data_IF_634984367609
#
_entry.id   IF_634984367609
#
_cell.length_a   1.000
_cell.length_b   1.000
_cell.length_c   1.000
_cell.angle_alpha   90.00
_cell.angle_beta   90.00
_cell.angle_gamma   90.00
#
_symmetry.space_group_name_H-M   'P 1'
#
loop_
_entity.id
_entity.type
_entity.pdbx_description
1 polymer ?
#
# COMPACT_ATOMS: atom_id res chain seq x y z
N UNK A 1 -22.11 35.34 18.54
CA UNK A 1 -22.70 36.62 16.92
C UNK A 1 -21.56 37.65 17.56
N UNK A 2 -22.36 38.63 18.74
CA UNK A 2 -21.54 39.46 18.84
C UNK A 2 -19.93 40.04 19.33
N UNK A 3 -19.53 38.85 20.52
CA UNK A 3 -18.36 38.32 20.53
C UNK A 3 -17.95 37.74 19.76
N UNK A 4 -17.98 37.20 19.26
CA UNK A 4 -17.16 36.71 17.84
C UNK A 4 -16.96 37.61 16.98
N UNK A 5 -18.11 38.80 16.36
CA UNK A 5 -17.53 40.35 16.00
C UNK A 5 -16.85 40.92 15.94
N UNK A 6 -16.79 41.22 17.42
CA UNK A 6 -15.83 42.02 18.33
C UNK A 6 -14.13 41.50 17.97
N UNK A 7 -14.60 40.03 18.13
CA UNK A 7 -13.11 39.55 18.34
C UNK A 7 -12.33 39.15 16.70
N UNK A 8 -13.21 38.61 15.28
CA UNK A 8 -12.85 38.96 14.34
C UNK A 8 -12.63 40.40 13.85
N UNK A 9 -13.28 41.53 14.41
CA UNK A 9 -13.14 42.75 13.58
C UNK A 9 -11.95 42.99 14.45
N UNK A 10 -11.29 43.12 15.72
CA UNK A 10 -9.80 43.25 16.52
C UNK A 10 -8.90 42.64 15.60
N UNK A 11 -8.87 41.00 15.40
CA UNK A 11 -8.39 40.48 14.32
C UNK A 11 -7.95 41.12 13.02
N UNK A 12 -8.55 41.88 12.51
CA UNK A 12 -8.37 42.27 11.05
C UNK A 12 -7.92 43.18 11.47
N UNK A 13 -8.32 44.48 12.36
CA UNK A 13 -7.80 45.34 12.67
C UNK A 13 -6.03 45.38 13.02
N UNK A 14 -5.97 43.78 13.63
CA UNK A 14 -4.46 43.78 13.78
C UNK A 14 -3.65 43.61 13.00
N UNK A 15 -4.11 42.98 11.87
CA UNK A 15 -3.75 42.14 10.42
C UNK A 15 -3.36 43.51 9.36
N UNK A 16 -4.30 44.68 9.64
CA UNK A 16 -4.17 45.73 8.69
C UNK A 16 -3.95 46.99 9.32
N UNK A 17 -3.35 47.01 10.52
CA UNK A 17 -3.10 48.15 10.59
C UNK A 17 -2.02 49.24 10.24
N UNK A 18 -1.02 48.21 9.79
CA UNK A 18 -0.05 49.25 8.77
C UNK A 18 -1.06 49.94 7.46
N UNK A 19 -1.63 49.49 6.92
CA UNK A 19 -2.46 49.28 5.91
C UNK A 19 -3.90 50.27 5.57
N UNK A 20 -4.02 50.65 7.10
CA UNK A 20 -4.85 51.69 7.45
C UNK A 20 -4.43 52.97 7.41
N UNK A 21 -5.70 54.20 7.69
CA UNK A 21 -5.32 55.48 7.75
C UNK A 21 -5.18 55.60 9.79
N UNK A 22 -4.94 56.29 9.86
CA UNK A 22 -4.70 56.69 11.78
C UNK A 22 -6.16 56.91 11.89
N UNK A 23 -6.90 57.38 11.60
CA UNK A 23 -8.27 58.26 11.64
C UNK A 23 -9.10 56.62 11.37
N UNK A 24 -8.86 55.80 10.20
CA UNK A 24 -9.83 54.98 10.32
C UNK A 24 -9.45 53.57 11.36
N UNK A 25 -8.04 53.50 11.86
CA UNK A 25 -7.70 52.80 12.91
C UNK A 25 -8.80 53.02 14.48
N UNK A 26 -9.12 54.41 14.79
CA UNK A 26 -9.39 54.77 15.62
C UNK A 26 -10.90 55.03 15.56
N UNK A 27 -11.06 54.93 14.48
CA UNK A 27 -12.83 54.71 14.69
C UNK A 27 -13.11 53.01 14.79
N UNK A 28 -12.41 52.09 14.06
CA UNK A 28 -12.73 51.05 14.40
C UNK A 28 -12.04 50.41 16.06
N UNK A 29 -11.65 50.99 16.27
CA UNK A 29 -10.81 50.66 17.48
C UNK A 29 -12.25 51.21 18.89
N UNK A 30 -12.70 52.18 18.47
CA UNK A 30 -13.79 52.95 19.22
C UNK A 30 -15.74 52.54 19.37
N UNK A 31 -15.39 51.77 17.72
CA UNK A 31 -16.74 51.10 17.52
C UNK A 31 -16.69 49.31 18.34
N UNK A 32 -15.10 48.81 17.98
CA UNK A 32 -15.03 47.64 19.21
C UNK A 32 -14.98 47.94 20.79
N UNK A 33 -14.83 48.59 21.32
CA UNK A 33 -14.89 49.20 22.87
C UNK A 33 -16.45 49.50 22.94
N UNK A 34 -16.51 50.15 22.19
CA UNK A 34 -18.51 50.31 21.94
C UNK A 34 -19.29 49.59 22.74
N UNK A 35 -18.60 48.68 21.31
CA UNK A 35 -19.85 47.31 21.46
C UNK A 35 -19.35 46.35 23.07
N UNK A 36 -17.96 45.92 23.35
CA UNK A 36 -17.33 45.45 24.55
C UNK A 36 -18.29 45.96 25.78
N UNK A 37 -18.13 47.39 25.87
CA UNK A 37 -19.43 47.90 26.65
C UNK A 37 -20.65 47.38 27.06
N UNK A 38 -21.15 47.71 25.52
CA UNK A 38 -22.68 47.58 25.40
C UNK A 38 -22.54 45.91 25.66
N UNK A 39 -22.04 45.04 25.27
CA UNK A 39 -21.75 43.52 25.96
C UNK A 39 -22.16 43.15 27.47
N UNK A 40 -21.04 44.13 27.79
CA UNK A 40 -20.78 44.15 29.54
C UNK A 40 -21.97 44.80 30.13
N UNK A 41 -22.22 45.56 29.51
CA UNK A 41 -23.52 47.04 30.57
C UNK A 41 -24.54 46.13 30.77
N UNK A 42 -24.87 44.68 30.23
CA UNK A 42 -26.47 43.89 30.27
C UNK A 42 -27.73 44.79 29.24
N UNK A 43 -27.06 45.37 28.36
CA UNK A 43 -27.75 46.83 27.47
C UNK A 43 -29.03 45.60 26.51
N UNK A 44 -29.78 46.10 26.61
CA UNK A 44 -31.33 45.34 25.94
C UNK A 44 -30.82 45.14 24.56
N UNK A 45 -31.42 44.40 23.58
CA UNK A 45 -31.70 43.28 23.16
C UNK A 45 -31.16 44.35 21.39
N UNK A 46 -32.32 45.34 21.71
CA UNK A 46 -32.04 46.58 20.71
C UNK A 46 -31.31 47.53 20.10
N UNK A 47 -30.74 47.67 21.62
CA UNK A 47 -29.19 48.39 21.32
C UNK A 47 -28.03 47.42 21.23
N UNK A 48 -27.98 46.26 21.96
CA UNK A 48 -26.92 45.46 20.88
C UNK A 48 -26.97 45.12 19.52
N UNK A 49 -28.07 45.22 18.91
CA UNK A 49 -28.36 44.80 17.48
C UNK A 49 -27.73 46.27 16.69
N UNK A 50 -27.83 47.50 17.11
CA UNK A 50 -27.59 48.60 16.55
C UNK A 50 -26.19 48.84 16.89
N UNK A 51 -25.69 48.25 18.19
CA UNK A 51 -24.16 48.48 17.97
C UNK A 51 -23.08 47.23 17.27
N UNK A 52 -24.06 46.29 16.62
CA UNK A 52 -23.42 45.04 15.81
C UNK A 52 -23.49 45.67 14.34
N UNK A 53 -24.57 46.31 14.13
CA UNK A 53 -24.55 47.23 12.71
C UNK A 53 -23.78 48.13 12.63
N UNK A 54 -23.68 48.95 13.72
CA UNK A 54 -22.64 49.87 13.78
C UNK A 54 -21.02 49.40 13.18
N UNK A 55 -20.62 48.46 13.85
CA UNK A 55 -19.47 47.96 13.69
C UNK A 55 -19.50 47.37 12.92
N UNK A 56 -20.66 46.63 12.11
CA UNK A 56 -20.10 45.92 10.42
C UNK A 56 -20.51 47.14 9.62
N UNK A 57 -20.66 48.21 9.76
CA UNK A 57 -20.89 49.32 8.91
C UNK A 57 -19.36 50.27 8.55
N UNK A 58 -18.77 49.76 9.77
CA UNK A 58 -17.27 50.64 10.05
C UNK A 58 -16.37 49.66 9.51
N UNK A 59 -16.33 49.04 9.93
CA UNK A 59 -15.67 47.19 9.58
C UNK A 59 -16.05 47.55 7.76
N UNK A 60 -16.71 47.76 7.56
CA UNK A 60 -16.78 47.10 6.01
C UNK A 60 -16.42 48.04 4.95
N UNK A 61 -16.84 49.78 5.66
CA UNK A 61 -16.16 50.79 5.07
C UNK A 61 -14.61 50.89 4.96
N UNK A 62 -14.20 50.76 6.23
CA UNK A 62 -12.67 50.51 6.68
C UNK A 62 -11.72 49.65 5.88
N UNK A 63 -11.84 48.32 6.32
CA UNK A 63 -11.85 47.15 6.34
C UNK A 63 -10.98 46.72 4.77
N UNK A 64 -9.97 46.66 4.41
CA UNK A 64 -9.45 46.21 3.35
C UNK A 64 -9.81 44.74 2.94
N UNK A 65 -10.81 44.23 1.97
CA UNK A 65 -11.60 43.04 1.82
C UNK A 65 -10.31 42.18 1.45
N UNK A 66 -9.99 40.91 1.99
CA UNK A 66 -8.63 39.87 1.33
C UNK A 66 -9.08 39.55 -0.40
N UNK A 67 -8.27 39.67 -0.87
CA UNK A 67 -8.26 39.32 -2.59
C UNK A 67 -8.45 37.50 -2.35
N UNK A 68 -9.79 37.44 -2.56
CA UNK A 68 -10.55 35.75 -2.78
C UNK A 68 -10.22 34.99 -1.34
N UNK A 69 -11.15 35.50 -0.72
CA UNK A 69 -11.45 35.25 1.01
C UNK A 69 -11.79 33.57 0.91
N UNK A 70 -12.69 32.93 -0.11
CA UNK A 70 -12.88 31.63 -0.45
C UNK A 70 -11.93 30.78 -0.70
N UNK A 71 -11.07 31.43 -1.93
CA UNK A 71 -10.16 30.52 -2.13
C UNK A 71 -8.89 30.45 -1.51
N UNK A 72 -8.62 30.88 -0.31
CA UNK A 72 -7.62 30.93 0.83
C UNK A 72 -8.46 30.05 2.17
N UNK A 73 -9.12 30.14 2.58
CA UNK A 73 -10.10 29.10 3.91
C UNK A 73 -10.13 27.75 3.18
N UNK A 74 -10.37 27.33 1.98
CA UNK A 74 -10.20 26.30 0.67
C UNK A 74 -9.14 25.36 0.90
N UNK A 75 -8.02 26.06 1.21
CA UNK A 75 -7.07 25.88 0.92
C UNK A 75 -5.85 25.45 2.83
N UNK A 76 -6.56 26.28 3.48
CA UNK A 76 -6.47 26.20 4.76
C UNK A 76 -7.05 24.82 5.30
N UNK A 77 -8.03 24.50 4.83
CA UNK A 77 -8.74 23.56 5.35
C UNK A 77 -8.09 22.35 4.61
N UNK A 78 -8.23 22.60 3.49
CA UNK A 78 -7.07 21.73 2.51
C UNK A 78 -5.83 20.97 3.40
N UNK A 79 -5.45 22.03 3.39
CA UNK A 79 -3.69 22.00 4.12
C UNK A 79 -3.81 21.10 5.72
N UNK A 80 -4.65 21.47 6.20
CA UNK A 80 -5.29 20.81 7.40
C UNK A 80 -5.14 19.34 7.67
N UNK A 81 -6.26 19.26 6.15
CA UNK A 81 -6.77 17.63 6.07
C UNK A 81 -5.72 16.95 5.58
N UNK A 82 -4.54 17.67 4.50
CA UNK A 82 -3.67 16.42 4.50
C UNK A 82 -2.64 16.31 5.37
N UNK A 83 -2.48 17.56 6.40
CA UNK A 83 -1.54 17.27 7.53
C UNK A 83 -1.79 16.11 8.28
N UNK A 84 -3.56 16.25 8.69
CA UNK A 84 -4.25 15.43 9.71
C UNK A 84 -3.79 13.83 8.50
N UNK A 85 -4.20 13.53 7.49
CA UNK A 85 -4.32 12.46 6.91
C UNK A 85 -2.54 11.93 6.92
N UNK A 86 -1.68 12.92 6.67
CA UNK A 86 -0.14 12.72 6.51
C UNK A 86 0.08 12.12 8.16
N UNK A 87 -0.06 12.65 8.95
CA UNK A 87 0.22 12.82 10.56
C UNK A 87 -0.40 10.81 11.25
N UNK A 88 -1.88 11.05 10.26
CA UNK A 88 -2.59 9.34 10.83
C UNK A 88 -1.51 8.10 10.02
N UNK A 89 -1.19 8.39 8.81
CA UNK A 89 -0.92 7.61 7.82
C UNK A 89 0.75 7.02 8.36
N UNK A 90 1.49 8.30 9.00
CA UNK A 90 2.86 8.16 9.14
C UNK A 90 3.22 7.20 10.48
N UNK A 91 1.87 7.71 11.38
CA UNK A 91 2.45 7.07 13.03
C UNK A 91 1.33 6.35 13.33
N UNK A 92 0.03 5.69 12.69
CA UNK A 92 -0.69 4.92 13.21
C UNK A 92 -0.89 3.65 12.44
N UNK A 93 -1.25 4.10 11.28
CA UNK A 93 -1.25 2.66 9.92
C UNK A 93 -0.38 2.97 8.86
N UNK A 94 -0.23 2.24 8.26
CA UNK A 94 0.95 1.99 7.54
C UNK A 94 -0.10 0.93 6.25
N UNK A 95 -0.60 2.07 5.05
CA UNK A 95 -1.01 0.59 3.98
C UNK A 95 0.04 0.04 3.64
N UNK A 96 0.09 -1.46 3.58
CA UNK A 96 0.80 -2.39 2.76
C UNK A 96 -0.07 -3.23 1.66
N UNK A 97 0.60 -3.64 1.02
CA UNK A 97 -0.25 -4.28 -0.49
C UNK A 97 0.31 -5.94 0.24
N UNK A 98 -0.25 -7.14 -0.14
CA UNK A 98 0.47 -8.43 0.15
C UNK A 98 1.55 -8.72 -0.90
N UNK A 99 2.57 -8.95 -1.03
CA UNK A 99 3.21 -8.83 -2.09
C UNK A 99 3.26 -10.27 -2.52
N UNK A 100 3.13 -11.06 -1.97
CA UNK A 100 3.41 -12.79 -2.34
C UNK A 100 2.01 -13.34 -2.34
N UNK A 101 2.07 -14.52 -3.33
CA UNK A 101 0.63 -15.73 -3.69
C UNK A 101 0.73 -16.42 -2.03
N UNK A 102 2.08 -16.67 -1.24
CA UNK A 102 2.33 -17.74 -0.35
C UNK A 102 1.21 -17.89 0.71
N UNK A 103 0.74 -16.26 0.84
CA UNK A 103 -0.83 -16.53 1.76
C UNK A 103 -1.88 -16.80 1.28
N UNK A 104 -1.83 -17.66 -0.33
CA UNK A 104 -2.98 -18.06 -0.69
C UNK A 104 -3.25 -18.58 0.08
N UNK A 105 -4.77 -19.91 0.00
CA UNK A 105 -5.71 -19.48 -0.41
C UNK A 105 -6.84 -18.09 0.27
N UNK A 106 -6.13 -18.31 1.67
CA UNK A 106 -6.61 -16.59 2.89
C UNK A 106 -6.44 -15.52 2.11
N UNK A 107 -5.36 -15.17 2.08
CA UNK A 107 -5.15 -13.70 1.22
C UNK A 107 -4.58 -13.83 -0.37
N UNK A 108 -5.37 -12.94 -0.86
CA UNK A 108 -4.23 -12.55 -2.59
C UNK A 108 -3.51 -12.10 -2.74
N UNK A 109 -2.59 -12.23 -2.88
CA UNK A 109 -0.90 -10.83 -3.18
C UNK A 109 -1.50 -10.55 -4.64
N UNK A 110 -0.12 -9.67 -4.91
CA UNK A 110 -0.44 -9.23 -6.29
C UNK A 110 -0.10 -9.93 -7.54
N UNK A 111 -1.17 -10.27 -8.47
CA UNK A 111 -1.20 -11.47 -9.33
C UNK A 111 -0.95 -10.44 -10.70
N UNK A 112 -0.49 -10.94 -11.07
CA UNK A 112 -0.16 -10.66 -12.64
C UNK A 112 0.00 -11.83 -13.91
N UNK A 113 -1.47 -11.45 -14.21
CA UNK A 113 -1.63 -12.85 -15.84
C UNK A 113 -1.02 -12.22 -17.03
N UNK A 114 -0.93 -13.14 -17.85
CA UNK A 114 -1.13 -13.20 -19.68
C UNK A 114 -2.41 -12.99 -19.72
N UNK A 115 -3.17 -12.18 -20.54
CA UNK A 115 -5.05 -12.63 -20.70
C UNK A 115 -4.50 -13.68 -21.75
N UNK A 116 -5.03 -14.44 -21.73
CA UNK A 116 -5.40 -15.84 -23.23
C UNK A 116 -6.25 -14.78 -24.11
N UNK A 117 -6.01 -13.95 -24.73
CA UNK A 117 -6.97 -13.29 -26.11
C UNK A 117 -8.14 -12.77 -26.05
N UNK A 118 -8.80 -12.66 -24.65
CA UNK A 118 -10.46 -12.91 -25.06
C UNK A 118 -10.93 -12.07 -23.83
N UNK A 119 -9.94 -10.93 -23.14
CA UNK A 119 -10.47 -9.30 -22.43
C UNK A 119 -10.37 -8.20 -23.12
N UNK A 120 -10.80 -7.59 -23.49
CA UNK A 120 -10.53 -5.79 -23.83
C UNK A 120 -10.43 -5.18 -22.83
N UNK A 121 -9.38 -4.37 -22.53
CA UNK A 121 -9.26 -3.59 -20.94
C UNK A 121 -10.21 -2.55 -21.91
N UNK A 122 -10.92 -2.42 -20.25
CA UNK A 122 -11.86 -1.02 -20.47
C UNK A 122 -11.16 0.73 -20.93
N UNK A 123 -11.90 1.14 -21.67
CA UNK A 123 -10.98 2.48 -21.68
C UNK A 123 -11.98 3.48 -20.94
N UNK A 124 -10.96 5.23 -20.95
CA UNK A 124 -11.89 5.97 -19.94
C UNK A 124 -11.99 5.88 -18.88
N UNK A 125 -13.47 6.48 -18.19
CA UNK A 125 -13.51 6.17 -16.53
C UNK A 125 -13.80 5.13 -16.04
N UNK A 126 -14.58 4.17 -17.10
CA UNK A 126 -13.90 2.31 -16.65
C UNK A 126 -13.05 1.91 -15.98
N UNK A 127 -11.87 2.22 -16.75
CA UNK A 127 -10.49 2.41 -16.50
C UNK A 127 -10.12 2.90 -15.37
N UNK A 128 -10.59 4.49 -15.12
CA UNK A 128 -10.35 4.83 -14.01
C UNK A 128 -10.50 4.27 -12.14
N UNK A 129 -12.03 3.91 -12.38
CA UNK A 129 -12.51 3.14 -11.64
C UNK A 129 -12.04 1.75 -11.06
N UNK A 130 -11.90 0.95 -12.32
CA UNK A 130 -11.15 -0.18 -12.01
C UNK A 130 -9.79 -0.14 -11.46
N UNK A 131 -8.72 0.74 -11.81
CA UNK A 131 -7.66 1.29 -11.35
C UNK A 131 -7.50 1.98 -9.70
N UNK A 132 -8.83 2.74 -9.49
CA UNK A 132 -8.40 3.08 -8.30
C UNK A 132 -9.11 2.26 -7.39
N UNK A 133 -10.83 1.75 -7.77
CA UNK A 133 -11.26 1.04 -6.33
C UNK A 133 -10.86 -0.41 -6.34
N UNK A 134 -10.43 -0.93 -8.09
CA UNK A 134 -10.27 -2.32 -8.00
C UNK A 134 -9.02 -2.86 -7.77
N UNK A 135 -8.25 -2.38 -8.02
CA UNK A 135 -6.73 -2.28 -8.26
C UNK A 135 -6.42 -2.93 -9.03
N UNK A 136 -7.16 -2.93 -10.49
CA UNK A 136 -6.76 -3.28 -11.56
C UNK A 136 -6.29 -2.80 -12.88
N UNK A 137 -4.93 -2.93 -13.19
CA UNK A 137 -4.17 -1.99 -14.64
C UNK A 137 -3.92 -3.33 -15.60
N UNK A 138 -4.60 -2.48 -16.37
CA UNK A 138 -4.68 -3.50 -17.74
C UNK A 138 -3.06 -2.62 -18.81
N UNK A 139 -2.14 -3.37 -19.32
CA UNK A 139 -1.42 -3.01 -20.01
C UNK A 139 -1.18 -3.34 -21.66
N UNK A 140 -1.77 -2.56 -22.72
CA UNK A 140 -1.86 -3.36 -24.07
C UNK A 140 -0.58 -2.91 -24.67
N UNK A 141 0.41 -3.14 -25.14
CA UNK A 141 1.27 -2.70 -25.86
C UNK A 141 0.99 -3.33 -27.55
N UNK A 142 1.03 -2.71 -28.66
CA UNK A 142 0.58 -3.18 -29.73
C UNK A 142 1.66 -2.99 -31.05
N UNK A 143 2.59 -3.52 -31.62
CA UNK A 143 3.19 -2.95 -32.88
C UNK A 143 2.88 -2.46 -33.99
N UNK A 144 3.14 -1.44 -34.41
CA UNK A 144 3.29 -0.56 -35.49
C UNK A 144 3.75 -1.19 -36.70
N UNK A 145 4.63 -1.85 -36.59
CA UNK A 145 6.05 -1.84 -37.51
C UNK A 145 6.47 -3.44 -37.50
N UNK A 146 7.84 -3.67 -37.87
CA UNK A 146 8.11 -5.10 -37.85
C UNK A 146 9.09 -5.04 -37.02
N UNK A 147 8.62 -5.14 -35.95
CA UNK A 147 9.71 -4.65 -34.77
C UNK A 147 10.09 -6.30 -34.25
N UNK A 148 11.49 -6.09 -33.71
CA UNK A 148 12.40 -6.98 -33.02
C UNK A 148 12.75 -6.20 -31.82
N UNK A 149 12.70 -7.03 -30.56
CA UNK A 149 13.21 -6.75 -28.62
C UNK A 149 14.72 -6.69 -28.79
N UNK A 150 15.19 -5.71 -28.64
CA UNK A 150 16.42 -5.61 -28.71
C UNK A 150 16.85 -6.13 -27.03
N UNK A 151 16.25 -5.16 -26.47
CA UNK A 151 17.01 -5.34 -25.00
C UNK A 151 15.70 -4.36 -23.97
N UNK A 152 15.68 -4.94 -22.86
CA UNK A 152 15.16 -4.30 -21.68
C UNK A 152 15.83 -3.76 -20.73
N UNK A 153 15.76 -2.26 -20.53
CA UNK A 153 16.30 -1.44 -19.81
C UNK A 153 15.65 -1.81 -18.24
N UNK A 154 16.66 -1.42 -17.46
CA UNK A 154 16.40 -1.54 -15.95
C UNK A 154 15.21 -0.17 -15.63
N UNK A 155 14.42 -0.30 -14.64
CA UNK A 155 13.51 1.05 -14.51
C UNK A 155 14.17 2.15 -14.11
N UNK A 156 13.78 2.91 -14.58
CA UNK A 156 14.05 4.40 -14.15
C UNK A 156 13.21 5.23 -13.36
N UNK A 157 13.92 6.01 -12.18
CA UNK A 157 13.14 6.66 -11.74
C UNK A 157 13.00 8.46 -11.66
N UNK A 158 11.41 8.46 -12.26
CA UNK A 158 11.41 9.79 -12.88
C UNK A 158 10.19 10.24 -11.66
N UNK A 159 11.05 11.24 -10.37
CA UNK A 159 10.08 11.58 -9.46
C UNK A 159 9.74 10.64 -8.45
N UNK A 160 8.93 10.77 -7.83
CA UNK A 160 9.15 10.13 -6.06
C UNK A 160 7.72 9.16 -6.39
N UNK A 161 6.98 9.11 -7.19
CA UNK A 161 5.72 8.15 -7.72
C UNK A 161 5.76 7.59 -9.10
N UNK A 162 6.47 7.99 -9.86
CA UNK A 162 6.17 7.16 -11.38
C UNK A 162 7.49 6.51 -11.69
N UNK A 163 7.32 4.80 -11.55
CA UNK A 163 9.06 4.26 -12.26
C UNK A 163 8.03 4.13 -13.49
N UNK A 164 9.31 3.96 -14.98
CA UNK A 164 8.92 3.43 -15.67
C UNK A 164 9.83 2.61 -16.45
N UNK A 165 9.72 1.56 -17.06
CA UNK A 165 10.44 0.75 -17.68
C UNK A 165 10.40 1.10 -19.16
N UNK A 166 11.85 0.55 -19.74
CA UNK A 166 12.13 1.19 -21.36
C UNK A 166 12.13 -0.08 -21.97
N UNK A 167 11.36 -0.44 -22.81
CA UNK A 167 11.20 -1.51 -24.01
C UNK A 167 12.13 -0.91 -25.59
N UNK A 168 13.65 -1.58 -25.53
CA UNK A 168 14.20 -0.87 -26.54
C UNK A 168 13.77 -2.26 -28.20
N UNK A 169 13.18 -1.54 -28.89
CA UNK A 169 12.86 -2.59 -30.27
C UNK A 169 13.53 -1.87 -31.27
N UNK A 170 13.90 -2.83 -32.61
CA UNK A 170 14.62 -2.30 -33.90
C UNK A 170 13.53 -2.82 -34.72
N UNK A 171 13.05 -1.74 -35.50
CA UNK A 171 12.28 -1.95 -36.81
C UNK A 171 12.77 -2.47 -37.77
N UNK A 172 12.65 -3.58 -38.38
CA UNK A 172 13.59 -4.10 -39.65
C UNK A 172 13.06 -3.77 -40.77
N UNK A 173 11.78 -2.91 -41.26
CA UNK A 173 11.97 -2.27 -42.31
C UNK A 173 12.77 -0.84 -42.21
N UNK A 174 12.85 -0.52 -41.53
CA UNK A 174 13.21 0.79 -41.38
C UNK A 174 15.00 1.03 -40.74
N UNK A 175 15.06 0.38 -40.13
CA UNK A 175 16.17 0.08 -39.58
C UNK A 175 16.71 0.54 -37.91
N UNK A 176 15.63 1.90 -37.89
CA UNK A 176 15.29 2.20 -36.88
C UNK A 176 15.14 1.77 -35.64
N UNK A 177 15.55 2.84 -34.23
CA UNK A 177 15.46 2.03 -33.04
C UNK A 177 14.47 2.44 -32.56
N UNK A 178 13.55 2.06 -31.61
CA UNK A 178 12.48 2.44 -31.34
C UNK A 178 11.98 2.34 -29.72
N UNK A 179 11.73 3.30 -28.76
CA UNK A 179 11.93 3.03 -27.56
C UNK A 179 10.34 3.17 -27.15
N UNK A 180 10.17 1.97 -26.11
CA UNK A 180 8.49 2.42 -25.74
C UNK A 180 8.61 2.11 -24.16
N UNK A 181 7.86 3.22 -23.41
CA UNK A 181 7.88 3.27 -22.10
C UNK A 181 6.75 2.50 -21.38
N UNK A 182 6.86 1.22 -20.64
CA UNK A 182 5.60 0.84 -19.80
C UNK A 182 5.44 1.27 -18.36
N UNK A 183 4.46 1.48 -18.05
CA UNK A 183 3.75 1.91 -16.85
C UNK A 183 3.11 1.43 -15.87
N UNK A 184 3.00 0.81 -14.45
CA UNK A 184 3.85 0.61 -14.52
C UNK A 184 5.29 -0.22 -14.74
N UNK A 185 6.30 -0.22 -14.09
CA UNK A 185 7.37 -0.62 -14.45
C UNK A 185 7.37 -2.66 -14.26
N UNK A 186 7.52 -3.40 -14.97
CA UNK A 186 7.36 -5.05 -14.89
C UNK A 186 8.34 -5.17 -14.11
N UNK A 187 8.25 -6.37 -13.26
CA UNK A 187 9.16 -7.19 -12.70
C UNK A 187 10.48 -5.87 -11.92
N UNK A 188 10.08 -5.25 -11.00
CA UNK A 188 11.16 -4.98 -9.80
C UNK A 188 10.46 -5.33 -8.58
N UNK A 189 11.12 -6.52 -8.16
CA UNK A 189 11.15 -6.60 -6.27
C UNK A 189 11.49 -5.23 -5.46
N UNK A 190 11.33 -4.07 -5.88
CA UNK A 190 11.53 -2.82 -5.37
C UNK A 190 10.17 -2.18 -6.67
N UNK A 191 9.24 -2.93 -6.53
CA UNK A 191 8.12 -1.28 -6.61
C UNK A 191 7.31 -1.14 -5.32
N UNK A 192 7.43 0.48 -4.70
CA UNK A 192 7.12 1.30 -3.70
C UNK A 192 5.99 0.82 -3.02
N UNK A 193 4.81 0.02 -3.55
CA UNK A 193 4.02 -0.48 -3.76
C UNK A 193 3.47 -2.35 -3.48
N UNK A 194 4.55 -2.80 -3.68
CA UNK A 194 4.60 -4.47 -4.23
C UNK A 194 5.65 -4.90 -3.80
N UNK A 195 5.95 -6.04 -3.13
CA UNK A 195 7.57 -5.90 -2.32
C UNK A 195 7.47 -7.75 -2.86
N UNK A 196 7.26 -8.41 -3.90
CA UNK A 196 7.04 -9.69 -4.13
C UNK A 196 8.61 -10.22 -4.40
N UNK A 197 8.76 -11.36 -3.67
CA UNK A 197 9.80 -11.67 -4.37
C UNK A 197 9.57 -12.91 -5.16
N UNK A 198 9.86 -12.20 -6.39
CA UNK A 198 10.58 -13.06 -8.06
C UNK A 198 11.66 -13.83 -7.61
N UNK A 199 10.99 -15.03 -7.19
CA UNK A 199 11.82 -15.90 -7.70
C UNK A 199 11.61 -16.68 -8.86
N UNK A 200 13.26 -16.06 -9.31
CA UNK A 200 13.23 -16.37 -11.29
C UNK A 200 11.88 -16.20 -12.06
N UNK A 201 11.92 -14.87 -13.02
CA UNK A 201 11.28 -14.88 -14.18
C UNK A 201 11.76 -13.48 -14.99
N UNK A 202 12.13 -13.26 -15.76
CA UNK A 202 12.85 -12.41 -16.81
C UNK A 202 12.04 -12.09 -17.27
N UNK A 203 11.53 -10.32 -17.24
CA UNK A 203 10.25 -9.80 -18.73
C UNK A 203 10.01 -10.47 -19.65
N UNK A 204 10.96 -10.77 -20.18
CA UNK A 204 10.92 -11.78 -21.32
C UNK A 204 9.44 -12.89 -21.15
N UNK A 205 9.35 -13.21 -20.31
CA UNK A 205 8.08 -14.47 -19.73
C UNK A 205 6.74 -13.78 -20.52
N UNK A 206 6.80 -12.21 -20.15
CA UNK A 206 5.72 -11.12 -20.16
C UNK A 206 5.93 -10.76 -21.52
N UNK A 207 6.47 -10.60 -22.15
CA UNK A 207 6.70 -10.11 -23.63
C UNK A 207 6.48 -11.35 -24.46
N UNK A 208 5.24 -11.92 -25.35
CA UNK A 208 4.53 -12.88 -25.77
C UNK A 208 5.71 -12.93 -26.92
N UNK A 209 6.24 -14.30 -27.03
CA UNK A 209 7.43 -14.72 -27.56
C UNK A 209 8.68 -13.94 -27.83
N UNK A 210 8.82 -13.26 -27.02
CA UNK A 210 10.68 -12.73 -26.68
C UNK A 210 11.77 -13.83 -27.02
N UNK A 211 11.00 -14.98 -26.66
CA UNK A 211 12.57 -16.19 -26.55
C UNK A 211 13.22 -16.87 -27.56
N UNK A 212 12.79 -15.84 -28.71
CA UNK A 212 12.90 -16.37 -29.72
C UNK A 212 13.29 -15.49 -30.90
N UNK A 213 13.71 -14.60 -30.75
CA UNK A 213 14.04 -13.09 -31.29
C UNK A 213 12.64 -12.95 -32.61
N UNK A 214 12.00 -13.05 -31.92
CA UNK A 214 10.63 -12.88 -32.41
C UNK A 214 9.98 -11.69 -33.38
N UNK A 215 9.92 -11.99 -34.18
CA UNK A 215 9.36 -10.02 -34.99
C UNK A 215 7.51 -10.12 -35.07
N UNK A 216 7.47 -9.46 -34.33
CA UNK A 216 6.26 -8.51 -34.15
C UNK A 216 5.76 -7.85 -35.53
N UNK A 217 4.88 -8.22 -35.74
CA UNK A 217 4.08 -7.53 -37.39
C UNK A 217 3.31 -6.73 -37.08
N UNK A 218 2.97 -5.79 -37.94
CA UNK A 218 1.72 -4.42 -37.76
C UNK A 218 0.91 -4.93 -36.84
N UNK A 219 -0.03 -4.14 -35.82
CA UNK A 219 -0.88 -5.03 -35.12
C UNK A 219 -1.20 -6.08 -33.93
N UNK A 220 0.13 -6.61 -33.76
CA UNK A 220 0.43 -7.98 -33.09
C UNK A 220 0.64 -7.25 -31.81
N UNK A 221 -0.46 -7.96 -31.17
CA UNK A 221 0.03 -7.66 -29.31
C UNK A 221 2.00 -7.97 -28.91
N UNK A 222 2.54 -7.26 -27.99
CA UNK A 222 3.55 -7.14 -28.05
C UNK A 222 3.42 -7.81 -26.29
N UNK A 223 2.53 -7.01 -25.67
CA UNK A 223 2.12 -6.90 -23.83
C UNK A 223 0.91 -7.29 -23.88
N UNK A 224 0.08 -8.36 -23.22
CA UNK A 224 -1.67 -7.92 -22.84
C UNK A 224 -1.75 -8.83 -21.35
N UNK A 225 -1.75 -8.33 -20.83
CA UNK A 225 -1.53 -8.03 -19.15
C UNK A 225 -2.99 -7.43 -18.32
N UNK A 226 -2.87 -8.18 -17.36
CA UNK A 226 -3.74 -8.05 -16.30
C UNK A 226 -3.04 -8.05 -15.33
N UNK A 227 -2.97 -6.60 -14.50
CA UNK A 227 -2.35 -6.97 -12.43
C UNK A 227 -3.40 -6.13 -12.00
N UNK A 228 -3.43 -7.41 -10.62
CA UNK A 228 -4.76 -6.85 -9.84
C UNK A 228 -3.44 -6.61 -8.56
N UNK A 229 -3.56 -5.82 -7.60
CA UNK A 229 -3.05 -5.03 -6.68
C UNK A 229 -3.04 -6.27 -5.29
N UNK A 230 -4.05 -7.07 -5.48
CA UNK A 230 -4.23 -7.61 -4.34
C UNK A 230 -5.12 -7.26 -3.07
N UNK A 231 -5.13 -7.43 -1.95
CA UNK A 231 -5.47 -7.17 -0.64
C UNK A 231 -4.34 -6.47 -0.05
N UNK A 232 -5.33 -5.74 0.64
CA UNK A 232 -4.27 -4.49 1.59
C UNK A 232 -4.65 -3.92 2.83
N UNK A 233 -3.27 -4.50 3.75
CA UNK A 233 -3.66 -4.61 5.32
C UNK A 233 -2.94 -3.41 5.42
N UNK A 234 -3.76 -2.95 6.76
CA UNK A 234 -3.79 -1.65 7.53
C UNK A 234 -2.64 -2.11 8.81
N UNK A 235 -1.84 -1.97 8.38
CA UNK A 235 -0.73 -2.30 9.54
C UNK A 235 -0.58 -1.02 11.10
N UNK A 236 -0.74 -1.44 12.04
CA UNK A 236 -0.79 -0.91 13.01
C UNK A 236 1.46 -0.70 13.44
N UNK A 237 1.19 0.39 13.71
CA UNK A 237 2.70 1.03 13.62
C UNK A 237 2.51 1.71 15.31
N UNK A 238 1.62 1.78 15.99
CA UNK A 238 1.31 2.75 17.39
C UNK A 238 1.77 1.42 18.51
N UNK A 239 0.93 0.75 18.21
CA UNK A 239 0.66 -0.19 19.36
C UNK A 239 1.75 -1.28 20.01
N UNK A 240 2.94 -1.41 19.70
CA UNK A 240 4.10 -2.06 19.84
C UNK A 240 4.75 -1.45 20.48
N UNK A 241 4.25 0.41 20.46
CA UNK A 241 5.94 1.07 21.31
C UNK A 241 5.39 1.28 22.55
N UNK A 242 4.06 0.35 22.93
CA UNK A 242 3.44 0.82 24.25
C UNK A 242 2.99 -0.45 24.78
N UNK A 243 2.93 -1.96 24.33
CA UNK A 243 3.02 -3.11 24.67
C UNK A 243 4.30 -4.14 24.11
N UNK A 244 4.54 -5.01 24.58
CA UNK A 244 4.83 -6.26 24.06
C UNK A 244 3.70 -7.34 23.22
N UNK A 245 4.70 -7.68 21.98
CA UNK A 245 3.36 -8.65 21.15
C UNK A 245 2.99 -9.73 22.15
N UNK A 246 1.70 -10.24 21.73
CA UNK A 246 1.46 -11.65 22.41
C UNK A 246 1.22 -12.80 21.06
N UNK A 247 1.34 -13.87 22.05
CA UNK A 247 1.47 -15.59 21.03
C UNK A 247 0.09 -15.23 20.20
N UNK A 248 0.14 -15.77 19.17
CA UNK A 248 -0.63 -15.93 17.82
C UNK A 248 -1.17 -14.23 17.04
N UNK A 249 -0.25 -13.38 17.53
CA UNK A 249 -0.72 -12.39 17.19
C UNK A 249 -0.11 -11.98 15.75
N UNK A 250 -0.65 -11.30 14.46
CA UNK A 250 -0.27 -11.32 13.22
C UNK A 250 0.78 -10.11 13.39
N UNK A 251 2.11 -10.66 13.00
CA UNK A 251 3.00 -9.30 13.19
C UNK A 251 3.78 -9.15 11.58
N UNK A 252 3.96 -7.66 11.52
CA UNK A 252 4.91 -7.23 9.86
C UNK A 252 5.87 -7.05 10.95
N UNK A 253 7.42 -7.89 10.02
CA UNK A 253 8.90 -7.10 10.18
C UNK A 253 9.47 -7.21 9.38
N UNK A 254 10.75 -6.07 9.25
CA UNK A 254 11.43 -5.95 8.59
C UNK A 254 13.03 -7.02 8.39
N UNK A 255 12.99 -7.48 7.58
CA UNK A 255 14.46 -8.58 7.22
C UNK A 255 15.76 -8.62 7.06
N UNK A 256 15.61 -6.94 7.13
CA UNK A 256 16.95 -6.03 7.31
C UNK A 256 18.46 -6.62 7.78
N UNK A 257 17.92 -7.39 9.26
CA UNK A 257 18.74 -7.73 10.69
C UNK A 257 18.29 -9.09 10.58
N UNK A 258 17.94 -10.17 10.13
CA UNK A 258 17.70 -11.14 9.68
C UNK A 258 18.37 -12.27 9.00
N UNK A 259 19.42 -12.65 9.81
CA UNK A 259 20.41 -13.50 8.67
C UNK A 259 19.76 -14.99 8.42
N UNK A 260 20.29 -15.09 6.67
CA UNK A 260 19.60 -15.80 6.43
C UNK A 260 18.37 -15.85 5.09
N UNK A 261 17.66 -14.34 5.87
CA UNK A 261 16.48 -14.09 4.49
C UNK A 261 17.01 -13.02 3.90
N UNK A 262 16.55 -13.09 2.96
CA UNK A 262 15.96 -12.04 1.54
C UNK A 262 15.96 -11.01 2.61
N UNK A 263 17.11 -9.57 2.42
CA UNK A 263 17.12 -8.53 3.10
C UNK A 263 16.24 -7.28 2.46
N UNK A 264 15.83 -6.07 2.77
CA UNK A 264 14.96 -5.09 3.10
C UNK A 264 13.74 -5.75 2.24
N UNK A 265 13.16 -6.67 2.89
CA UNK A 265 11.82 -7.04 2.39
C UNK A 265 10.67 -7.32 4.28
N UNK A 266 9.64 -7.09 4.16
CA UNK A 266 8.18 -6.85 5.15
C UNK A 266 7.72 -8.88 4.70
N UNK A 267 8.03 -8.97 6.13
CA UNK A 267 7.56 -10.37 6.24
C UNK A 267 6.08 -10.32 7.09
N UNK A 268 4.68 -10.97 6.52
CA UNK A 268 3.42 -10.59 7.47
C UNK A 268 3.68 -12.51 7.85
N UNK A 269 3.62 -12.70 9.23
CA UNK A 269 3.56 -13.94 10.01
C UNK A 269 3.26 -13.84 11.29
N UNK A 270 2.26 -15.32 11.64
CA UNK A 270 2.35 -15.07 13.09
C UNK A 270 3.35 -15.42 14.13
N UNK A 271 3.24 -14.79 15.15
CA UNK A 271 3.70 -14.95 16.26
C UNK A 271 3.67 -16.23 16.85
N UNK A 272 4.52 -17.22 16.99
CA UNK A 272 4.04 -18.13 17.48
C UNK A 272 5.14 -18.95 19.33
N UNK A 273 6.85 -17.86 18.96
CA UNK A 273 7.28 -18.18 20.09
C UNK A 273 7.52 -16.91 20.56
N UNK A 274 7.67 -16.60 21.71
CA UNK A 274 7.62 -15.42 22.63
C UNK A 274 9.18 -15.80 23.69
N UNK A 275 9.85 -14.77 24.58
CA UNK A 275 11.21 -14.37 24.27
C UNK A 275 11.26 -15.72 25.58
N UNK A 276 12.39 -16.61 25.72
CA UNK A 276 12.75 -17.28 27.18
C UNK A 276 12.10 -18.36 26.84
N UNK A 277 11.58 -19.16 25.44
CA UNK A 277 10.66 -20.16 25.16
C UNK A 277 11.48 -21.10 24.79
N UNK A 278 11.30 -22.44 24.98
CA UNK A 278 11.80 -23.45 24.15
C UNK A 278 10.70 -24.15 22.99
N UNK A 279 11.16 -23.66 21.82
CA UNK A 279 10.34 -23.94 20.48
C UNK A 279 11.02 -25.22 19.58
N UNK A 280 10.30 -26.36 19.60
CA UNK A 280 10.22 -27.52 18.77
C UNK A 280 9.26 -27.62 17.98
N UNK A 281 9.58 -28.16 16.76
CA UNK A 281 8.18 -29.18 15.94
C UNK A 281 8.05 -30.59 16.24
N UNK A 282 7.11 -31.21 16.69
CA UNK A 282 6.83 -32.72 17.49
C UNK A 282 6.94 -33.25 15.99
N UNK A 283 7.02 -34.37 16.45
CA UNK A 283 7.11 -35.69 15.53
C UNK A 283 5.37 -35.93 14.61
N UNK A 284 4.54 -35.33 15.50
CA UNK A 284 3.24 -34.96 14.52
C UNK A 284 2.82 -33.62 13.41
N UNK A 285 3.96 -32.95 13.69
CA UNK A 285 4.54 -31.86 13.38
C UNK A 285 3.81 -30.52 13.78
N UNK A 286 3.18 -30.38 15.08
CA UNK A 286 2.82 -29.88 15.94
C UNK A 286 3.98 -28.68 16.52
N UNK A 287 3.18 -27.58 16.93
CA UNK A 287 4.43 -26.53 17.83
C UNK A 287 4.50 -27.39 18.87
N UNK A 288 5.73 -27.44 19.68
CA UNK A 288 5.20 -27.65 21.10
C UNK A 288 6.40 -26.78 21.42
N UNK A 289 5.80 -26.08 23.04
CA UNK A 289 6.44 -24.90 23.22
C UNK A 289 6.10 -25.09 24.89
N UNK A 290 7.67 -24.84 25.50
CA UNK A 290 7.75 -25.12 26.90
C UNK A 290 7.46 -26.40 27.10
N UNK A 291 7.26 -27.59 26.24
CA UNK A 291 6.78 -29.50 26.42
C UNK A 291 5.71 -29.16 26.40
N UNK A 292 4.50 -28.30 26.09
CA UNK A 292 3.18 -28.25 25.56
C UNK A 292 2.96 -28.13 24.39
N UNK A 293 2.67 -29.10 23.78
CA UNK A 293 1.77 -28.53 22.59
C UNK A 293 0.80 -27.91 21.79
N UNK A 294 0.92 -27.34 20.86
CA UNK A 294 -0.10 -26.65 20.20
C UNK A 294 -0.92 -27.31 19.25
N UNK A 295 -2.26 -27.00 19.03
CA UNK A 295 -3.13 -27.94 18.47
C UNK A 295 -4.48 -27.08 18.27
N UNK A 296 -5.59 -27.37 17.31
CA UNK A 296 -6.45 -26.44 16.96
C UNK A 296 -7.97 -26.04 18.02
N UNK A 297 -7.24 -26.57 19.41
CA UNK A 297 -8.08 -26.12 20.43
C UNK A 297 -7.10 -24.48 21.20
N UNK A 298 -6.11 -24.50 20.69
CA UNK A 298 -5.44 -23.46 20.76
C UNK A 298 -5.62 -22.09 20.24
N UNK A 299 -6.68 -20.72 20.60
CA UNK A 299 -6.57 -19.95 19.91
C UNK A 299 -5.06 -18.68 19.58
N UNK A 300 -4.99 -18.09 18.42
CA UNK A 300 -5.83 -18.32 17.38
C UNK A 300 -5.54 -18.78 16.36
N UNK A 301 -4.67 -20.77 16.67
CA UNK A 301 -3.77 -21.14 16.13
C UNK A 301 -5.57 -22.16 15.34
N UNK A 302 -6.76 -21.93 15.32
CA UNK A 302 -7.50 -23.48 14.93
C UNK A 302 -7.30 -23.42 13.54
N UNK A 303 -7.36 -22.23 12.78
CA UNK A 303 -7.12 -22.66 11.27
C UNK A 303 -5.87 -22.90 10.46
N UNK A 304 -4.37 -22.95 11.69
CA UNK A 304 -3.42 -22.99 11.33
C UNK A 304 -3.22 -24.59 11.67
N UNK A 305 -4.03 -25.37 12.53
CA UNK A 305 -4.38 -26.96 12.90
C UNK A 305 -5.14 -27.39 12.57
N UNK A 306 -6.22 -26.93 11.38
CA UNK A 306 -7.54 -27.62 11.09
C UNK A 306 -7.48 -28.20 10.05
N UNK A 307 -6.14 -28.56 8.98
CA UNK A 307 -6.15 -29.59 8.37
C UNK A 307 -6.48 -30.72 9.28
N UNK A 308 -6.31 -32.30 8.66
CA UNK A 308 -6.91 -33.54 9.43
C UNK A 308 -5.38 -34.33 9.63
N UNK A 309 -5.07 -33.54 10.79
CA UNK A 309 -3.50 -34.33 11.51
C UNK A 309 -5.02 -35.53 12.73
N UNK A 310 -5.58 -36.15 11.99
CA UNK A 310 -6.25 -37.24 12.53
C UNK A 310 -5.41 -38.43 13.28
N UNK A 311 -5.22 -38.95 13.89
CA UNK A 311 -4.95 -39.97 14.46
C UNK A 311 -4.03 -40.44 13.87
N UNK A 312 -4.00 -40.69 12.55
CA UNK A 312 -2.85 -40.93 11.78
C UNK A 312 -2.18 -39.75 10.60
N UNK A 313 -0.50 -39.45 10.64
CA UNK A 313 0.01 -38.75 10.03
C UNK A 313 0.28 -39.00 8.81
N UNK A 314 -0.65 -38.06 7.86
CA UNK A 314 -0.32 -38.45 6.54
C UNK A 314 1.10 -37.32 6.24
N UNK A 315 1.54 -38.42 5.03
CA UNK A 315 2.83 -37.95 5.03
C UNK A 315 3.36 -37.11 3.92
N UNK A 316 4.08 -36.32 4.41
CA UNK A 316 4.40 -34.69 2.65
C UNK A 316 4.32 -35.43 1.88
N UNK A 317 2.94 -35.11 0.77
CA UNK A 317 3.60 -35.45 -0.84
C UNK A 317 3.86 -33.79 -1.34
N UNK A 318 4.05 -34.28 -2.88
CA UNK A 318 4.83 -33.26 -3.59
C UNK A 318 3.28 -32.00 -3.76
N UNK A 319 3.32 -31.30 -4.12
CA UNK A 319 2.45 -29.94 -4.21
C UNK A 319 1.36 -29.80 -2.99
N UNK A 320 1.42 -30.50 -2.11
CA UNK A 320 0.71 -30.59 -0.90
C UNK A 320 0.95 -29.76 0.14
N UNK A 321 0.45 -29.22 1.11
CA UNK A 321 0.83 -28.43 2.07
C UNK A 321 1.03 -29.34 3.02
N UNK A 322 1.71 -29.80 3.72
CA UNK A 322 2.26 -30.45 4.59
C UNK A 322 2.34 -29.92 5.95
N UNK A 323 2.44 -28.49 6.35
CA UNK A 323 2.78 -28.04 7.58
C UNK A 323 4.22 -28.48 7.88
N UNK A 324 4.48 -28.05 8.95
CA UNK A 324 5.84 -28.00 9.50
C UNK A 324 6.84 -29.16 9.25
N UNK A 325 7.46 -29.74 9.05
CA UNK A 325 8.32 -31.35 8.90
C UNK A 325 9.78 -30.87 9.81
N UNK A 326 9.70 -32.18 10.22
CA UNK A 326 10.78 -32.28 11.30
C UNK A 326 11.83 -33.14 10.63
N UNK A 327 13.31 -33.16 11.54
CA UNK A 327 14.02 -34.31 11.26
C UNK A 327 13.34 -35.47 10.91
N UNK A 328 12.86 -36.06 11.84
CA UNK A 328 12.28 -37.54 11.88
C UNK A 328 11.20 -37.78 10.40
N UNK A 329 10.51 -36.80 10.55
CA UNK A 329 9.33 -36.85 9.20
C UNK A 329 10.34 -37.02 8.09
N UNK A 330 11.64 -35.95 7.49
CA UNK A 330 12.22 -35.80 6.66
C UNK A 330 12.79 -37.28 6.42
N UNK A 331 13.48 -37.53 7.08
CA UNK A 331 14.47 -39.27 7.01
C UNK A 331 13.25 -40.00 7.05
N UNK A 332 12.31 -40.30 7.79
CA UNK A 332 11.40 -40.99 7.10
C UNK A 332 10.78 -41.48 5.44
N UNK A 333 10.12 -40.09 4.59
CA UNK A 333 10.12 -39.46 3.67
C UNK A 333 11.19 -40.04 2.64
N UNK A 334 12.21 -39.32 2.99
CA UNK A 334 13.40 -39.87 2.09
C UNK A 334 13.69 -41.50 2.16
N UNK A 335 14.00 -41.56 3.04
CA UNK A 335 13.79 -43.47 2.98
C UNK A 335 12.84 -44.11 2.39
N UNK A 336 11.44 -43.66 2.42
CA UNK A 336 10.80 -44.35 1.40
C UNK A 336 11.04 -44.18 -0.04
N UNK A 337 11.47 -42.57 -0.13
CA UNK A 337 11.65 -42.70 -1.97
C UNK A 337 12.49 -43.60 -2.20
N UNK A 338 13.50 -43.76 -1.12
CA UNK A 338 14.95 -44.35 -1.74
C UNK A 338 14.47 -46.00 -2.10
N UNK A 339 13.56 -46.15 -1.17
CA UNK A 339 13.24 -47.25 -1.10
C UNK A 339 12.13 -47.75 -2.31
N UNK A 340 11.38 -47.02 -2.95
CA UNK A 340 10.62 -47.00 -4.04
C UNK A 340 11.39 -46.70 -5.36
N UNK A 341 12.69 -45.85 -5.31
CA UNK A 341 13.56 -46.26 -6.03
C UNK A 341 14.53 -46.84 -6.55
N UNK A 342 14.57 -47.55 -5.76
CA UNK A 342 15.61 -48.96 -5.46
C UNK A 342 15.06 -50.02 -5.71
N UNK A 343 13.59 -50.73 -5.98
CA UNK A 343 12.40 -51.16 -6.22
C UNK A 343 12.28 -51.05 -7.57
N UNK A 344 11.85 -50.37 -7.86
CA UNK A 344 11.87 -49.35 -9.59
C UNK A 344 13.17 -49.89 -10.37
N UNK A 345 13.97 -49.56 -9.95
CA UNK A 345 15.54 -50.21 -10.76
C UNK A 345 16.27 -51.22 -10.33
N UNK A 346 15.00 -52.24 -10.02
CA UNK A 346 15.44 -53.76 -9.18
C UNK A 346 16.30 -53.86 -8.15
N UNK A 347 17.01 -52.93 -7.55
CA UNK A 347 18.47 -53.15 -6.65
C UNK A 347 17.87 -53.02 -5.23
N UNK A 348 18.64 -53.69 -4.31
CA UNK A 348 18.12 -54.03 -2.86
C UNK A 348 18.34 -52.43 -2.19
N UNK A 349 17.73 -52.47 -1.13
CA UNK A 349 17.80 -50.92 -0.41
C UNK A 349 18.31 -50.85 0.81
N UNK A 350 18.70 -52.32 0.77
CA UNK A 350 19.46 -51.74 2.05
C UNK A 350 21.02 -52.39 2.03
#
# INVERSE_FOLDING_TARGET
>A
MAAELCHQASKLLNHQRDQLSPGAVSELQEAIENLRLLMRSGSDRKKLKEGVAKLEQTGSRKLTPYRNPGFRENVEVMLFAVAIAMSVRTFFFQPMGIPTGSMQPTLYGITEGNLDQAESAPTGVGAWIQHYLAGVSHCNLVSEGNWQLISIKAPRKKFRFFHKQQLIFQDLDTKNTIERDISPPMNTGKSMLGHGSASSNTLSEFVLNSHNKYIYKPGENIIKMRRESGDHLLVDRFTYNFRKPNRGEIIVFETKTIDGINQDLFYIKRLAGLPNETVKIGDDRHLVINGKRLDATNHPFELVYSFDVGEEVTLPQDSHFSGHVNQKVYQQVLNERRMAVARQNGVDPS
#
